data_IF_198358678464
#
_entry.id   IF_198358678464
#
_cell.length_a   1.000
_cell.length_b   1.000
_cell.length_c   1.000
_cell.angle_alpha   90.00
_cell.angle_beta   90.00
_cell.angle_gamma   90.00
#
_symmetry.space_group_name_H-M   'P 1'
#
loop_
_entity.id
_entity.type
_entity.pdbx_description
1 polymer ?
#
# COMPACT_ATOMS: atom_id res chain seq x y z
N UNK A 1 2.12 -64.00 -24.13
CA UNK A 1 1.41 -62.67 -22.49
C UNK A 1 2.55 -61.67 -22.84
N UNK A 2 3.30 -61.71 -23.94
CA UNK A 2 4.46 -60.43 -23.91
C UNK A 2 3.44 -59.55 -24.24
N UNK A 3 2.74 -59.18 -25.02
CA UNK A 3 2.57 -58.09 -25.66
C UNK A 3 1.82 -57.10 -25.04
N UNK A 4 0.91 -57.51 -24.05
CA UNK A 4 0.13 -56.85 -22.88
C UNK A 4 0.66 -56.29 -21.88
N UNK A 5 1.91 -56.69 -21.82
CA UNK A 5 2.92 -55.73 -20.95
C UNK A 5 4.08 -54.54 -21.90
N UNK A 6 4.16 -54.74 -23.02
CA UNK A 6 4.70 -53.63 -23.63
C UNK A 6 3.50 -52.51 -24.12
N UNK A 7 2.23 -52.87 -24.67
CA UNK A 7 0.87 -51.85 -24.78
C UNK A 7 0.63 -51.57 -23.49
N UNK A 8 1.11 -51.74 -21.93
CA UNK A 8 1.04 -51.25 -21.02
C UNK A 8 2.27 -50.29 -20.39
N UNK A 9 3.36 -50.64 -20.76
CA UNK A 9 4.28 -49.75 -20.43
C UNK A 9 4.34 -48.47 -21.87
N UNK A 10 3.86 -48.66 -22.81
CA UNK A 10 3.41 -47.86 -24.12
C UNK A 10 2.50 -46.66 -23.44
N UNK A 11 1.67 -47.14 -23.30
CA UNK A 11 0.49 -46.26 -22.60
C UNK A 11 1.22 -45.25 -21.29
N UNK A 12 1.62 -45.97 -20.07
CA UNK A 12 2.20 -45.19 -19.64
C UNK A 12 3.15 -44.15 -19.84
N UNK A 13 4.06 -44.24 -20.50
CA UNK A 13 5.15 -43.50 -21.10
C UNK A 13 4.20 -42.11 -22.20
N UNK A 14 3.11 -43.02 -22.83
CA UNK A 14 2.40 -41.60 -23.37
C UNK A 14 1.61 -40.63 -22.58
N UNK A 15 1.25 -41.10 -21.68
CA UNK A 15 0.44 -40.49 -20.38
C UNK A 15 1.60 -39.58 -19.44
N UNK A 16 2.94 -39.93 -19.62
CA UNK A 16 3.75 -39.22 -18.72
C UNK A 16 4.45 -37.59 -19.65
N UNK A 17 3.91 -38.15 -21.50
CA UNK A 17 4.66 -36.60 -22.07
C UNK A 17 3.33 -35.64 -22.19
N UNK A 18 1.79 -35.93 -21.73
CA UNK A 18 1.07 -35.25 -21.74
C UNK A 18 0.97 -33.91 -20.86
N UNK A 19 1.65 -34.31 -19.79
CA UNK A 19 1.73 -33.56 -18.11
C UNK A 19 2.67 -32.24 -18.56
N UNK A 20 3.52 -32.58 -19.54
CA UNK A 20 4.78 -31.26 -19.42
C UNK A 20 4.43 -30.32 -20.24
N UNK A 21 3.71 -30.14 -21.02
CA UNK A 21 3.63 -28.60 -21.89
C UNK A 21 2.84 -27.76 -21.41
N UNK A 22 1.75 -28.08 -20.35
CA UNK A 22 0.63 -27.36 -20.35
C UNK A 22 0.78 -26.02 -20.14
N UNK A 23 2.15 -25.31 -19.35
CA UNK A 23 2.22 -24.76 -18.58
C UNK A 23 3.37 -23.62 -19.07
N UNK A 24 3.47 -23.85 -20.39
CA UNK A 24 4.31 -22.78 -21.18
C UNK A 24 3.20 -21.91 -21.86
N UNK A 25 3.18 -20.81 -21.22
CA UNK A 25 2.79 -19.45 -21.59
C UNK A 25 4.06 -19.05 -22.72
N UNK A 26 3.20 -18.99 -24.12
CA UNK A 26 4.01 -18.48 -25.07
C UNK A 26 4.77 -17.33 -25.18
N UNK A 27 5.51 -17.63 -25.71
CA UNK A 27 7.01 -16.19 -25.82
C UNK A 27 6.39 -14.81 -26.23
N UNK A 28 5.31 -14.53 -26.91
CA UNK A 28 4.87 -13.65 -27.18
C UNK A 28 3.58 -12.73 -25.87
N UNK A 29 3.60 -13.70 -25.01
CA UNK A 29 2.77 -13.37 -24.23
C UNK A 29 3.29 -12.94 -23.08
N UNK A 30 2.94 -11.67 -22.05
CA UNK A 30 3.51 -11.25 -20.83
C UNK A 30 3.58 -12.50 -19.88
N UNK A 31 4.49 -12.66 -19.31
CA UNK A 31 4.64 -14.20 -18.37
C UNK A 31 3.83 -14.00 -16.69
N UNK A 32 3.33 -15.00 -16.34
CA UNK A 32 2.39 -14.65 -15.12
C UNK A 32 2.59 -13.51 -14.20
N UNK A 33 3.85 -13.95 -13.87
CA UNK A 33 4.98 -13.40 -12.85
C UNK A 33 5.02 -11.47 -13.09
N UNK A 34 5.30 -11.32 -14.48
CA UNK A 34 5.00 -9.90 -15.15
C UNK A 34 4.11 -9.11 -15.28
N UNK A 35 3.12 -10.11 -15.63
CA UNK A 35 1.69 -9.72 -15.36
C UNK A 35 0.66 -9.41 -14.29
N UNK A 36 1.12 -10.39 -13.01
CA UNK A 36 0.83 -9.91 -11.65
C UNK A 36 1.61 -8.79 -11.55
N UNK A 37 2.60 -8.37 -11.47
CA UNK A 37 3.37 -6.88 -11.00
C UNK A 37 2.62 -6.04 -11.63
N UNK A 38 2.34 -5.48 -13.09
CA UNK A 38 2.11 -4.55 -13.40
C UNK A 38 0.64 -5.06 -12.96
N UNK A 39 -0.13 -5.74 -13.02
CA UNK A 39 -1.74 -5.85 -12.70
C UNK A 39 -1.86 -4.76 -11.32
N UNK A 40 -0.64 -5.36 -10.16
CA UNK A 40 -0.52 -4.68 -8.58
C UNK A 40 -0.64 -3.30 -9.04
N UNK A 41 0.32 -2.84 -9.29
CA UNK A 41 0.50 -1.31 -9.58
C UNK A 41 -0.79 -0.58 -10.48
N UNK A 42 -1.15 -1.32 -11.31
CA UNK A 42 -2.28 -0.44 -11.91
C UNK A 42 -3.89 -0.38 -10.78
N UNK A 43 -3.85 -1.64 -10.14
CA UNK A 43 -5.06 -1.61 -9.27
C UNK A 43 -4.50 -0.41 -8.09
N UNK A 44 -3.36 -0.14 -8.11
CA UNK A 44 -3.05 0.66 -6.83
C UNK A 44 -3.32 1.96 -7.62
N UNK A 45 -2.84 2.19 -8.74
CA UNK A 45 -3.14 3.50 -9.27
C UNK A 45 -4.76 3.87 -10.08
N UNK A 46 -5.69 2.59 -9.94
CA UNK A 46 -6.92 2.86 -9.67
C UNK A 46 -7.16 3.73 -7.91
N UNK A 47 -6.77 2.30 -7.17
CA UNK A 47 -7.35 2.82 -5.91
C UNK A 47 -6.71 4.50 -5.48
N UNK A 48 -5.32 4.63 -5.73
CA UNK A 48 -4.99 5.86 -5.81
C UNK A 48 -6.02 7.17 -6.46
N UNK A 49 -6.75 7.16 -7.63
CA UNK A 49 -7.15 7.43 -8.51
C UNK A 49 -9.05 8.10 -7.46
N UNK A 50 -9.08 7.73 -6.46
CA UNK A 50 -10.22 7.85 -6.09
C UNK A 50 -9.96 8.48 -4.53
N UNK A 51 -8.60 8.72 -4.48
CA UNK A 51 -7.79 9.87 -3.41
C UNK A 51 -8.39 11.00 -3.71
N UNK A 52 -8.76 11.85 -2.88
CA UNK A 52 -9.66 12.72 -2.49
C UNK A 52 -8.42 14.00 -3.20
N UNK A 53 -8.65 14.77 -3.88
CA UNK A 53 -7.87 15.99 -4.52
C UNK A 53 -6.88 16.72 -3.12
N UNK A 54 -5.42 16.81 -3.49
CA UNK A 54 -4.93 17.52 -2.24
C UNK A 54 -4.91 18.97 -1.83
N UNK A 55 -5.48 19.33 -2.99
CA UNK A 55 -6.17 20.88 -2.61
C UNK A 55 -7.43 21.41 -2.37
N UNK A 56 -8.64 20.05 -2.18
CA UNK A 56 -9.33 20.44 -1.14
C UNK A 56 -10.19 19.68 -0.75
N UNK A 57 -9.88 18.55 -0.62
CA UNK A 57 -11.18 17.35 -0.07
C UNK A 57 -12.34 17.10 -0.85
N UNK A 58 -12.48 18.04 -1.65
CA UNK A 58 -13.63 17.42 -3.12
C UNK A 58 -13.44 16.39 -3.89
N UNK A 59 -14.13 15.33 -4.29
CA UNK A 59 -13.88 14.27 -5.16
C UNK A 59 -13.94 15.09 -6.51
N UNK A 60 -12.99 14.81 -6.98
CA UNK A 60 -12.49 14.87 -8.36
C UNK A 60 -13.87 14.55 -8.93
N UNK A 61 -13.84 15.01 -10.37
CA UNK A 61 -15.27 14.46 -11.66
C UNK A 61 -14.88 13.44 -12.06
N UNK A 62 -15.84 12.43 -12.51
CA UNK A 62 -15.40 11.36 -12.89
C UNK A 62 -14.60 11.23 -14.08
N UNK A 63 -15.01 12.41 -15.40
CA UNK A 63 -14.16 12.91 -16.28
C UNK A 63 -12.76 13.11 -16.08
N UNK A 64 -12.23 13.51 -15.51
CA UNK A 64 -10.82 14.20 -14.55
C UNK A 64 -9.93 13.08 -14.20
N UNK A 65 -10.90 12.18 -12.93
CA UNK A 65 -10.59 10.89 -13.01
C UNK A 65 -10.10 9.74 -13.69
N UNK A 66 -10.76 9.18 -14.82
CA UNK A 66 -10.54 8.56 -15.55
C UNK A 66 -9.56 8.80 -16.68
N UNK A 67 -9.59 10.08 -16.91
CA UNK A 67 -8.19 10.75 -17.46
C UNK A 67 -6.89 10.53 -17.06
N UNK A 68 -6.84 10.91 -15.55
CA UNK A 68 -5.64 10.66 -15.11
C UNK A 68 -5.13 9.26 -14.86
N UNK A 69 -6.23 8.12 -14.74
CA UNK A 69 -6.17 7.02 -14.46
C UNK A 69 -5.81 6.40 -16.00
N UNK A 70 -6.01 6.74 -16.96
CA UNK A 70 -5.05 6.70 -17.98
C UNK A 70 -3.58 7.17 -18.78
N UNK A 71 -3.27 8.16 -17.89
CA UNK A 71 -2.15 8.22 -17.40
C UNK A 71 -1.28 7.72 -16.44
N UNK A 72 -1.74 7.44 -15.40
CA UNK A 72 -0.88 6.17 -14.45
C UNK A 72 -1.06 5.13 -15.17
N UNK A 73 -1.79 4.43 -15.94
CA UNK A 73 -1.52 2.97 -16.62
C UNK A 73 -0.62 3.19 -17.99
N UNK A 74 -0.10 4.35 -18.27
CA UNK A 74 0.60 4.51 -19.47
C UNK A 74 2.15 4.35 -18.80
N UNK A 75 2.00 5.09 -17.77
CA UNK A 75 3.43 5.23 -17.07
C UNK A 75 3.80 4.27 -16.20
N UNK A 76 2.89 3.28 -15.44
CA UNK A 76 2.90 2.14 -14.85
C UNK A 76 3.88 0.91 -16.68
N UNK A 77 2.82 0.93 -17.39
CA UNK A 77 3.39 0.03 -18.17
C UNK A 77 5.23 0.85 -19.12
N UNK A 78 5.54 1.45 -18.85
CA UNK A 78 6.50 2.40 -19.29
C UNK A 78 7.42 1.99 -18.03
N UNK A 79 7.51 1.87 -17.19
CA UNK A 79 7.90 0.83 -15.95
C UNK A 79 8.53 -0.12 -16.14
N UNK A 80 7.43 -0.95 -16.03
CA UNK A 80 7.52 -2.60 -16.26
C UNK A 80 8.06 -2.76 -17.93
N UNK A 81 8.40 -1.62 -18.82
CA UNK A 81 9.13 -2.03 -19.91
C UNK A 81 8.15 -2.92 -21.26
N UNK A 82 6.68 -2.23 -21.18
CA UNK A 82 5.71 -3.27 -21.90
C UNK A 82 5.26 -1.92 -22.56
N UNK A 83 4.96 -2.17 -24.44
CA UNK A 83 3.98 -1.42 -24.86
C UNK A 83 2.77 -1.68 -24.51
N UNK A 84 1.53 -0.48 -24.63
CA UNK A 84 0.45 -0.71 -24.34
C UNK A 84 -0.13 -2.15 -25.66
N UNK A 85 -0.07 -1.87 -26.72
CA UNK A 85 -0.07 -3.09 -27.76
C UNK A 85 0.26 -4.67 -27.51
N UNK A 86 1.39 -4.54 -26.38
CA UNK A 86 2.06 -6.41 -26.10
C UNK A 86 1.07 -6.54 -24.76
N UNK A 87 0.71 -5.33 -24.02
CA UNK A 87 0.09 -6.31 -22.95
C UNK A 87 -1.17 -6.05 -23.09
N UNK A 88 -2.08 -5.33 -24.03
CA UNK A 88 -2.78 -5.70 -24.57
C UNK A 88 -3.47 -7.21 -24.83
N UNK A 89 -2.44 -7.04 -26.14
CA UNK A 89 -2.42 -8.76 -26.28
C UNK A 89 -2.32 -9.87 -25.54
N UNK A 90 -1.39 -9.25 -24.53
CA UNK A 90 -1.19 -10.81 -23.50
C UNK A 90 -2.56 -10.63 -22.45
N UNK A 91 -3.05 -9.38 -22.44
CA UNK A 91 -4.61 -9.73 -21.57
C UNK A 91 -5.64 -10.15 -22.08
N UNK A 92 -5.75 -10.30 -23.43
CA UNK A 92 -6.44 -10.83 -24.05
C UNK A 92 -6.47 -12.39 -23.70
N UNK A 93 -5.45 -12.88 -23.96
CA UNK A 93 -4.76 -14.00 -24.24
C UNK A 93 -5.31 -14.21 -22.45
N UNK A 94 -4.54 -13.86 -21.38
CA UNK A 94 -5.43 -14.39 -20.20
C UNK A 94 -6.83 -14.09 -19.98
N UNK A 95 -7.44 -13.49 -20.46
CA UNK A 95 -9.10 -13.57 -20.48
C UNK A 95 -9.65 -14.60 -21.35
N UNK A 96 -9.37 -14.61 -22.45
CA UNK A 96 -9.55 -16.43 -23.16
C UNK A 96 -9.41 -17.58 -22.42
N UNK A 97 -8.27 -17.89 -21.14
CA UNK A 97 -7.73 -18.63 -20.43
C UNK A 97 -8.10 -17.86 -19.09
N UNK A 98 -9.46 -18.49 -18.44
CA UNK A 98 -9.57 -18.53 -16.89
C UNK A 98 -8.86 -19.35 -15.80
N UNK A 99 -8.61 -20.05 -16.45
CA UNK A 99 -7.89 -21.16 -15.22
C UNK A 99 -6.33 -20.23 -14.84
N UNK A 100 -5.72 -19.75 -15.95
CA UNK A 100 -4.39 -18.81 -16.30
C UNK A 100 -4.59 -17.68 -15.21
N UNK A 101 -5.52 -16.85 -15.68
CA UNK A 101 -5.42 -15.21 -14.96
C UNK A 101 -6.20 -15.55 -13.61
N UNK A 102 -6.70 -17.33 -13.33
CA UNK A 102 -6.95 -17.23 -11.89
C UNK A 102 -5.49 -17.36 -10.70
N UNK A 103 -4.64 -17.60 -11.20
CA UNK A 103 -3.52 -18.02 -10.92
C UNK A 103 -2.74 -16.64 -11.08
N UNK A 104 -2.74 -16.20 -12.24
CA UNK A 104 -2.23 -14.63 -11.56
C UNK A 104 -2.82 -13.88 -10.53
N UNK A 105 -3.77 -14.16 -10.59
CA UNK A 105 -4.66 -13.26 -9.39
C UNK A 105 -4.40 -13.55 -7.92
N UNK A 106 -4.24 -15.01 -7.53
CA UNK A 106 -3.52 -15.78 -6.87
C UNK A 106 -2.38 -15.87 -6.31
N UNK A 107 -1.72 -15.35 -7.15
CA UNK A 107 -0.22 -14.79 -6.67
C UNK A 107 0.14 -13.32 -6.66
N UNK A 108 -0.81 -11.83 -6.95
CA UNK A 108 -0.75 -11.40 -6.83
C UNK A 108 -1.79 -11.09 -5.32
N UNK A 109 -2.76 -11.86 -4.65
CA UNK A 109 -2.93 -11.82 -3.73
C UNK A 109 -2.06 -12.28 -2.61
N UNK A 110 -1.02 -13.42 -2.78
CA UNK A 110 -0.05 -13.96 -2.12
C UNK A 110 1.26 -12.85 -1.58
N UNK A 111 1.77 -12.24 -3.09
CA UNK A 111 2.34 -10.88 -2.63
C UNK A 111 1.94 -9.62 -2.25
N UNK A 112 0.69 -9.02 -2.14
CA UNK A 112 -0.07 -7.90 -1.39
C UNK A 112 0.32 -8.66 -0.23
N UNK A 113 -0.25 -9.71 0.28
CA UNK A 113 -0.58 -10.20 1.83
C UNK A 113 1.45 -10.33 2.35
N UNK A 114 1.97 -10.53 1.39
CA UNK A 114 3.91 -10.62 2.27
C UNK A 114 3.91 -9.21 2.43
N UNK A 115 3.78 -8.31 1.22
CA UNK A 115 3.95 -6.94 1.04
C UNK A 115 3.45 -5.95 2.22
N UNK A 116 2.20 -6.30 2.88
CA UNK A 116 1.62 -6.31 4.32
C UNK A 116 2.07 -6.93 5.65
N UNK A 117 2.67 -8.19 5.65
CA UNK A 117 3.16 -8.37 6.82
C UNK A 117 4.71 -7.69 6.67
N UNK A 118 5.15 -6.85 5.79
CA UNK A 118 6.86 -6.47 5.89
C UNK A 118 6.40 -5.07 6.54
N UNK A 119 5.55 -4.26 5.50
CA UNK A 119 5.09 -2.63 6.19
C UNK A 119 4.65 -2.93 7.05
N UNK A 120 3.84 -3.83 8.22
CA UNK A 120 3.10 -3.61 9.20
C UNK A 120 4.24 -4.03 10.48
N UNK A 121 5.31 -4.80 10.35
CA UNK A 121 6.48 -4.93 10.64
C UNK A 121 7.12 -3.59 10.79
N UNK A 122 7.64 -2.70 9.79
CA UNK A 122 8.40 -2.18 9.76
C UNK A 122 7.43 -0.53 10.82
N UNK A 123 5.80 -0.55 10.49
CA UNK A 123 5.20 0.34 11.26
C UNK A 123 5.26 0.45 12.62
N UNK A 124 5.04 -1.17 12.96
CA UNK A 124 5.57 -1.89 14.48
C UNK A 124 7.31 -1.21 15.08
N UNK A 125 8.13 -1.27 14.17
CA UNK A 125 9.44 -0.93 14.46
C UNK A 125 9.29 0.43 14.76
N UNK A 126 8.67 1.40 13.59
CA UNK A 126 8.79 2.60 14.19
C UNK A 126 8.12 3.37 15.15
N UNK A 127 7.05 2.78 15.76
CA UNK A 127 6.38 3.12 16.94
C UNK A 127 6.95 2.24 18.22
N UNK A 128 7.91 1.78 18.49
CA UNK A 128 8.57 1.31 19.36
C UNK A 128 9.52 2.52 19.67
N UNK A 129 10.53 2.97 18.59
CA UNK A 129 11.24 4.08 18.52
C UNK A 129 10.62 5.31 19.37
N UNK A 130 9.11 5.84 18.98
CA UNK A 130 8.63 6.50 19.23
C UNK A 130 8.19 6.71 20.81
N UNK A 131 7.07 5.88 21.26
CA UNK A 131 7.12 5.30 22.84
C UNK A 131 6.79 3.33 22.44
N UNK A 132 7.52 3.16 23.81
CA UNK A 132 7.50 1.69 24.00
C UNK A 132 6.66 1.21 24.73
N UNK A 133 5.38 2.03 24.96
CA UNK A 133 4.35 1.89 25.47
C UNK A 133 3.08 1.63 24.80
N UNK A 134 3.24 1.70 23.57
CA UNK A 134 2.11 2.26 22.66
C UNK A 134 2.00 0.95 22.11
N UNK A 135 2.64 -0.16 22.96
CA UNK A 135 2.56 -1.55 22.02
C UNK A 135 0.65 -2.30 22.45
N UNK A 136 0.60 -1.78 23.81
CA UNK A 136 -0.59 -2.37 24.79
C UNK A 136 -2.11 -1.28 24.51
N UNK A 137 -2.49 -2.14 24.56
CA UNK A 137 -4.23 -1.71 24.33
C UNK A 137 -5.22 -0.99 25.40
N UNK A 138 -3.92 -0.70 26.34
CA UNK A 138 -4.03 0.64 27.34
C UNK A 138 -2.68 0.57 28.09
N UNK A 139 -2.31 2.16 27.20
CA UNK A 139 -0.76 2.48 27.67
C UNK A 139 -0.86 3.14 29.01
N UNK A 140 -2.50 3.78 29.69
CA UNK A 140 -2.52 4.88 30.29
C UNK A 140 -2.55 4.03 32.05
N UNK A 141 -2.26 2.70 32.15
CA UNK A 141 -1.77 1.82 33.17
C UNK A 141 -0.46 1.10 33.48
N UNK A 142 0.32 1.07 32.42
CA UNK A 142 1.40 -0.13 32.22
C UNK A 142 2.34 1.31 32.71
N UNK A 143 3.13 0.77 34.31
CA UNK A 143 4.55 1.17 34.25
C UNK A 143 5.24 0.65 33.94
N UNK A 144 5.88 0.98 33.54
CA UNK A 144 7.41 0.29 32.55
C UNK A 144 8.44 0.61 34.12
N UNK A 145 8.85 -0.76 34.75
CA UNK A 145 9.92 -0.57 35.63
C UNK A 145 11.16 -0.33 34.68
N UNK A 146 12.30 0.50 34.75
CA UNK A 146 13.50 0.77 34.41
C UNK A 146 14.37 -0.53 34.81
N UNK A 147 13.81 -1.15 36.06
CA UNK A 147 14.78 -2.18 36.63
C UNK A 147 14.54 -3.43 36.19
N UNK A 148 13.15 -3.55 35.76
CA UNK A 148 12.26 -5.25 35.63
C UNK A 148 11.84 -5.01 33.91
N UNK A 149 12.59 -6.41 33.38
CA UNK A 149 11.98 -6.53 32.32
C UNK A 149 10.67 -6.96 32.32
N UNK A 150 10.05 -7.21 33.33
CA UNK A 150 8.77 -8.21 33.53
C UNK A 150 8.12 -6.81 33.62
N UNK A 151 6.87 -7.16 32.12
CA UNK A 151 6.05 -6.21 32.38
C UNK A 151 4.54 -7.15 33.11
N UNK A 152 4.12 -6.47 34.29
CA UNK A 152 2.83 -7.00 35.50
C UNK A 152 1.57 -6.30 34.54
N UNK A 153 1.25 -6.79 33.93
CA UNK A 153 -0.19 -5.94 33.34
C UNK A 153 -1.03 -6.12 34.67
N UNK A 154 -2.41 -4.95 34.85
CA UNK A 154 -2.97 -5.78 36.41
C UNK A 154 -3.13 -5.27 37.42
N UNK A 155 -1.77 -4.81 37.71
CA UNK A 155 -1.67 -3.78 38.97
C UNK A 155 -1.93 -2.42 39.22
N UNK A 156 -3.25 -2.86 39.67
CA UNK A 156 -4.32 -1.34 39.91
C UNK A 156 -3.14 -0.50 41.16
N UNK A 157 -2.42 0.59 40.42
CA UNK A 157 -1.84 1.80 40.87
C UNK A 157 -3.16 1.76 42.05
N UNK A 158 -2.70 1.17 43.53
CA UNK A 158 -3.44 2.38 45.10
C UNK A 158 -2.72 3.20 45.06
N UNK A 159 -3.80 4.45 44.78
CA UNK A 159 -3.37 6.27 44.60
C UNK A 159 -3.07 6.09 45.73
N UNK A 160 -2.70 5.91 46.72
CA UNK A 160 -2.46 5.91 48.28
C UNK A 160 -0.83 6.03 48.44
N UNK A 161 -0.28 6.02 47.17
CA UNK A 161 1.41 6.33 47.59
C UNK A 161 1.73 7.77 46.52
N UNK A 162 0.83 8.87 46.15
CA UNK A 162 1.21 10.39 45.70
C UNK A 162 0.79 10.70 47.31
N UNK A 163 1.70 10.66 47.63
CA UNK A 163 2.08 11.70 49.28
C UNK A 163 3.65 12.35 48.75
N UNK A 164 3.72 13.69 48.24
CA UNK A 164 4.99 14.41 48.86
C UNK A 164 6.05 14.35 47.47
N UNK A 165 5.07 15.29 45.86
CA UNK A 165 6.47 15.91 45.68
C UNK A 165 5.74 17.49 45.42
N UNK A 166 6.44 18.19 46.36
CA UNK A 166 6.61 19.92 46.20
C UNK A 166 6.16 20.37 44.63
N UNK A 167 4.97 21.34 44.85
CA UNK A 167 5.10 22.13 43.87
C UNK A 167 5.97 22.43 43.11
N UNK A 168 6.52 22.50 41.75
CA UNK A 168 7.52 23.19 41.25
C UNK A 168 6.65 24.51 40.27
N UNK A 169 6.93 25.53 40.71
CA UNK A 169 6.08 26.91 40.27
C UNK A 169 5.65 26.92 38.70
N UNK A 170 4.22 27.48 38.97
CA UNK A 170 3.66 27.74 37.75
C UNK A 170 4.37 29.05 36.96
N UNK A 171 5.27 28.89 36.29
CA UNK A 171 5.68 29.89 35.40
C UNK A 171 4.35 29.96 33.94
N UNK A 172 3.89 31.04 34.78
CA UNK A 172 2.73 32.04 33.45
C UNK A 172 3.18 32.61 32.46
N UNK A 173 3.34 31.73 31.33
CA UNK A 173 3.40 33.05 30.09
C UNK A 173 1.56 32.68 29.47
N UNK A 174 1.52 33.94 29.87
CA UNK A 174 0.58 34.55 29.28
C UNK A 174 0.03 34.32 27.82
N UNK A 175 -1.65 34.28 27.84
CA UNK A 175 -1.96 34.40 26.65
C UNK A 175 -2.42 35.37 26.85
N UNK A 176 -1.71 36.28 25.41
CA UNK A 176 -2.60 37.75 24.74
C UNK A 176 -1.24 38.28 24.39
N UNK A 177 -1.20 37.95 23.02
CA UNK A 177 -0.95 39.25 21.60
C UNK A 177 -1.41 38.55 20.85
N UNK A 178 -2.62 38.18 20.30
CA UNK A 178 -2.83 38.66 18.99
C UNK A 178 -2.22 40.38 18.75
N UNK A 179 -1.81 40.15 17.73
CA UNK A 179 -0.82 41.41 17.14
C UNK A 179 0.70 41.28 16.32
N UNK A 180 1.32 40.53 15.69
CA UNK A 180 1.76 41.10 14.69
C UNK A 180 2.41 40.37 13.34
N UNK A 181 1.94 40.71 12.17
CA UNK A 181 2.04 40.25 10.93
C UNK A 181 3.65 40.44 10.86
N UNK A 182 4.53 39.65 10.61
CA UNK A 182 5.91 39.96 9.96
C UNK A 182 6.28 40.65 8.98
N UNK A 183 6.92 41.84 8.54
CA UNK A 183 6.57 42.24 7.43
C UNK A 183 7.23 41.91 5.85
N UNK A 184 7.69 40.50 6.07
CA UNK A 184 8.49 39.83 4.97
C UNK A 184 7.92 39.29 3.31
N UNK A 185 5.88 39.49 3.70
CA UNK A 185 6.02 38.65 2.61
C UNK A 185 4.71 40.16 1.91
N UNK A 186 4.82 41.16 2.20
CA UNK A 186 4.30 42.34 1.20
C UNK A 186 4.36 42.91 0.31
N UNK A 187 5.71 42.14 -0.72
CA UNK A 187 5.95 43.29 -1.52
C UNK A 187 5.77 41.91 -3.30
N UNK A 188 4.81 41.10 -3.29
CA UNK A 188 4.71 40.57 -4.53
C UNK A 188 3.05 40.16 -4.53
N UNK A 189 1.87 41.02 -4.41
CA UNK A 189 0.68 41.26 -5.19
C UNK A 189 0.14 42.69 -5.16
N UNK A 190 0.70 43.45 -6.69
CA UNK A 190 -0.24 44.30 -7.19
C UNK A 190 -1.73 43.62 -7.50
N UNK A 191 -2.53 44.01 -7.30
CA UNK A 191 -4.06 43.44 -8.51
C UNK A 191 -3.48 44.63 -9.65
N UNK A 192 -3.42 44.19 -11.13
CA UNK A 192 -3.86 44.75 -12.48
C UNK A 192 -5.40 45.17 -12.07
N UNK A 193 -5.34 46.25 -11.93
CA UNK A 193 -6.96 47.15 -12.64
C UNK A 193 -7.71 46.46 -14.23
N UNK A 194 -8.93 46.42 -13.69
CA UNK A 194 -10.14 45.19 -14.89
C UNK A 194 -10.38 47.07 -15.38
N UNK A 195 -10.25 47.03 -16.60
CA UNK A 195 -10.82 48.33 -18.01
C UNK A 195 -12.38 48.51 -17.11
N UNK A 196 -12.58 49.69 -17.27
CA UNK A 196 -14.48 50.36 -17.34
C UNK A 196 -14.52 50.25 -18.81
N UNK A 197 -15.68 49.57 -18.74
CA UNK A 197 -16.11 49.60 -20.11
C UNK A 197 -17.43 50.86 -20.20
N UNK A 198 -17.20 51.73 -20.38
CA UNK A 198 -18.08 53.32 -21.27
C UNK A 198 -18.15 53.04 -22.53
#
# INVERSE_FOLDING_TARGET
MTNLRTITIVCLLMSALACGQADKVPADVISKEKMRDVLIDMNLADSYSYDISPLRGIPLPDSVRQQKVKEYYRQILDLHHFSVKEFMASWKYYEAHPNRLKEVYDMMQAEIARQRVVLDGLERMKQYGVDPGMFFPYPKNTVLSKKQDTILPFLKRKQDAVKTRTPIPQNTVNSKKQDSISPLLKRKLNPVKPPKHE
#
